data_IF_859017254080
#
_entry.id   IF_859017254080
#
_cell.length_a   1.000
_cell.length_b   1.000
_cell.length_c   1.000
_cell.angle_alpha   90.00
_cell.angle_beta   90.00
_cell.angle_gamma   90.00
#
_symmetry.space_group_name_H-M   'P 1'
#
loop_
_entity.id
_entity.type
_entity.pdbx_description
1 polymer ?
#
# COMPACT_ATOMS: atom_id res chain seq x y z
N UNK A 1 -15.38 8.33 -12.03
CA UNK A 1 -14.20 8.25 -10.59
C UNK A 1 -13.41 7.57 -10.95
N UNK A 2 -12.00 8.12 -10.60
CA UNK A 2 -10.83 7.71 -10.63
C UNK A 2 -10.95 7.11 -8.94
N UNK A 3 -10.05 6.55 -8.55
CA UNK A 3 -9.06 6.18 -7.64
C UNK A 3 -7.62 5.58 -7.83
N UNK A 4 -6.26 6.07 -7.34
CA UNK A 4 -5.07 5.41 -6.94
C UNK A 4 -5.45 4.16 -5.79
N UNK A 5 -4.21 3.42 -6.42
CA UNK A 5 -4.36 1.98 -5.27
C UNK A 5 -2.83 1.92 -5.19
N UNK A 6 -2.29 2.01 -4.15
CA UNK A 6 -1.24 1.67 -4.01
C UNK A 6 -0.79 0.63 -3.11
N UNK A 7 -0.08 -0.17 -3.76
CA UNK A 7 0.03 -1.81 -2.87
C UNK A 7 1.56 -2.04 -3.11
N UNK A 8 2.70 -2.80 -2.52
CA UNK A 8 3.69 -3.27 -1.99
C UNK A 8 4.38 -4.89 -2.56
N UNK A 9 5.28 -4.79 -2.64
CA UNK A 9 6.05 -6.18 -3.31
C UNK A 9 7.74 -6.47 -2.61
N UNK A 10 8.13 -7.73 -1.80
CA UNK A 10 8.98 -7.59 -1.63
C UNK A 10 9.48 -9.15 -1.44
N UNK A 11 10.87 -9.34 -1.95
CA UNK A 11 11.27 -10.91 -1.46
C UNK A 11 12.19 -10.72 -0.34
N UNK A 12 11.97 -11.85 0.23
CA UNK A 12 12.80 -12.32 1.81
C UNK A 12 14.25 -12.09 1.58
N UNK A 13 14.34 -11.39 2.56
CA UNK A 13 15.82 -10.42 2.73
C UNK A 13 16.34 -9.16 1.47
N UNK A 14 15.29 -9.23 0.76
CA UNK A 14 15.39 -7.78 0.54
C UNK A 14 15.33 -6.39 1.27
N UNK A 15 16.36 -5.64 0.89
CA UNK A 15 16.68 -4.48 1.91
C UNK A 15 15.67 -3.24 1.34
N UNK A 16 14.97 -3.44 0.14
CA UNK A 16 13.92 -2.57 -0.43
C UNK A 16 12.86 -3.08 -1.11
N UNK A 17 11.53 -2.51 -0.73
CA UNK A 17 10.12 -3.23 -1.09
C UNK A 17 10.14 -2.46 -2.27
N UNK A 18 9.59 -3.26 -3.44
CA UNK A 18 8.90 -2.06 -4.63
C UNK A 18 7.66 -1.54 -4.28
N UNK A 19 7.42 -0.40 -4.22
CA UNK A 19 6.28 0.33 -4.41
C UNK A 19 5.49 0.55 -6.03
N UNK A 20 3.89 0.16 -6.25
CA UNK A 20 3.60 0.77 -6.95
C UNK A 20 2.40 1.53 -6.84
N UNK A 21 1.76 1.90 -7.87
CA UNK A 21 0.62 3.25 -7.54
C UNK A 21 0.05 2.84 -8.67
N UNK A 22 -1.47 2.85 -9.08
CA UNK A 22 -2.37 2.67 -10.42
C UNK A 22 -3.46 3.35 -10.40
N UNK A 23 -3.65 4.54 -11.24
CA UNK A 23 -4.60 4.93 -11.35
C UNK A 23 -5.49 4.36 -12.41
N UNK A 24 -6.60 4.09 -11.47
CA UNK A 24 -8.30 3.17 -11.86
C UNK A 24 -9.57 3.99 -12.10
N UNK A 25 -10.39 3.86 -12.98
CA UNK A 25 -11.49 4.44 -13.32
C UNK A 25 -12.35 3.04 -12.33
N UNK A 26 -13.54 4.15 -12.44
CA UNK A 26 -14.64 3.29 -12.02
C UNK A 26 -14.85 2.07 -12.93
N UNK A 27 -14.74 2.29 -14.27
CA UNK A 27 -15.54 1.21 -15.68
C UNK A 27 -13.99 0.24 -15.50
N UNK A 28 -13.11 0.34 -14.57
CA UNK A 28 -11.82 -0.51 -14.78
C UNK A 28 -10.76 -0.12 -15.48
N UNK A 29 -10.97 0.75 -16.53
CA UNK A 29 -9.61 1.46 -17.18
C UNK A 29 -8.73 1.32 -16.06
N UNK A 30 -6.93 1.09 -16.75
CA UNK A 30 -5.80 1.42 -15.83
C UNK A 30 -5.76 2.62 -17.19
N UNK A 31 -5.79 4.00 -16.20
CA UNK A 31 -4.99 5.25 -16.88
C UNK A 31 -4.11 5.45 -16.26
N UNK A 32 -3.37 4.88 -15.31
CA UNK A 32 -1.58 5.32 -14.91
C UNK A 32 -0.76 4.48 -14.27
N UNK A 33 0.26 3.97 -14.52
CA UNK A 33 1.48 3.36 -13.25
C UNK A 33 2.07 3.90 -13.31
N UNK A 34 3.22 4.56 -12.04
CA UNK A 34 4.32 4.52 -11.34
C UNK A 34 4.76 3.78 -10.53
N UNK A 35 5.89 3.37 -10.33
CA UNK A 35 7.13 2.83 -9.47
C UNK A 35 7.44 3.82 -8.22
N UNK A 36 8.04 3.31 -7.19
CA UNK A 36 8.62 3.65 -6.12
C UNK A 36 9.19 2.91 -5.36
N UNK A 37 9.97 2.95 -3.99
CA UNK A 37 10.05 2.01 -3.47
C UNK A 37 10.50 2.66 -1.32
N UNK A 38 10.10 1.88 -0.65
CA UNK A 38 11.00 1.90 0.60
C UNK A 38 11.45 0.97 1.56
N UNK A 39 11.98 1.19 2.62
CA UNK A 39 13.18 0.35 2.96
C UNK A 39 11.70 -0.54 3.38
N UNK A 40 12.69 -2.10 3.85
CA UNK A 40 11.77 -3.38 4.16
C UNK A 40 12.46 -2.95 5.64
N UNK A 41 11.20 -2.91 6.86
CA UNK A 41 11.58 -2.92 8.47
C UNK A 41 11.62 -1.33 8.41
N UNK A 42 11.63 -0.43 7.55
CA UNK A 42 12.28 0.99 7.63
C UNK A 42 10.48 1.67 8.56
N UNK A 43 10.59 3.02 8.40
CA UNK A 43 10.44 3.68 8.81
C UNK A 43 9.34 4.98 7.79
N UNK A 44 10.33 4.95 6.71
CA UNK A 44 10.02 5.89 5.26
C UNK A 44 8.63 5.83 4.16
N UNK A 45 7.94 4.34 4.62
CA UNK A 45 6.61 4.08 3.50
C UNK A 45 5.68 5.40 3.25
N UNK A 46 5.43 6.44 4.21
CA UNK A 46 4.73 7.32 4.27
C UNK A 46 5.25 7.92 3.71
N UNK A 47 6.26 8.70 3.93
CA UNK A 47 7.11 9.55 2.32
C UNK A 47 7.21 9.12 0.97
N UNK A 48 7.36 7.33 0.79
CA UNK A 48 7.95 7.08 0.06
C UNK A 48 6.18 7.12 -1.14
N UNK A 49 5.25 6.62 0.01
CA UNK A 49 4.00 6.56 -1.08
C UNK A 49 3.50 8.71 -1.12
N UNK A 50 3.77 9.21 -0.68
CA UNK A 50 3.49 11.17 -0.58
C UNK A 50 4.59 11.38 -1.93
N UNK A 51 5.75 10.43 -2.04
CA UNK A 51 6.63 10.94 -3.09
C UNK A 51 5.74 10.20 -4.33
N UNK A 52 5.65 9.08 -4.49
CA UNK A 52 5.03 7.97 -5.56
C UNK A 52 3.85 8.54 -6.08
N UNK A 53 2.65 8.98 -5.18
CA UNK A 53 1.40 9.45 -5.56
C UNK A 53 1.83 11.25 -6.29
N UNK A 54 2.68 11.88 -5.51
CA UNK A 54 3.22 13.37 -5.84
C UNK A 54 3.47 13.52 -7.75
N UNK A 55 4.29 12.70 -7.84
CA UNK A 55 5.35 11.86 -9.08
C UNK A 55 4.74 11.76 -10.24
N UNK A 56 3.68 10.95 -9.42
CA UNK A 56 2.30 10.54 -10.89
C UNK A 56 1.46 11.56 -11.02
N UNK A 57 1.48 12.45 -10.44
CA UNK A 57 1.12 14.12 -10.99
C UNK A 57 -0.81 13.85 -11.55
N UNK A 58 -1.41 13.09 -10.85
CA UNK A 58 -2.66 12.72 -11.35
C UNK A 58 -3.81 13.07 -10.38
N UNK A 59 -4.18 14.79 -10.41
CA UNK A 59 -5.53 15.39 -9.40
C UNK A 59 -6.65 15.28 -9.72
N UNK A 60 -7.14 14.16 -10.82
CA UNK A 60 -8.15 13.70 -11.30
C UNK A 60 -8.07 12.53 -10.28
N UNK A 61 -7.42 11.65 -9.88
CA UNK A 61 -7.69 10.83 -9.37
C UNK A 61 -8.12 10.88 -7.64
N UNK A 62 -9.27 11.06 -7.45
CA UNK A 62 -10.06 11.37 -6.20
C UNK A 62 -9.55 10.84 -4.82
N UNK A 63 -9.54 9.83 -4.60
CA UNK A 63 -9.20 8.98 -3.64
C UNK A 63 -7.49 8.37 -3.54
N UNK A 64 -7.31 7.34 -2.35
CA UNK A 64 -6.24 6.65 -2.38
C UNK A 64 -6.16 5.75 -1.70
N UNK A 65 -6.26 4.71 -2.53
CA UNK A 65 -6.77 3.25 -1.60
C UNK A 65 -5.24 2.49 -1.67
N UNK A 66 -5.01 2.18 -0.25
CA UNK A 66 -3.41 1.46 0.29
C UNK A 66 -4.18 -0.10 0.61
N UNK A 67 -3.65 -0.94 0.57
CA UNK A 67 -3.15 -1.93 0.45
C UNK A 67 -2.78 -2.78 1.65
N UNK A 68 -2.45 -2.12 2.12
CA UNK A 68 -1.94 -2.30 3.38
C UNK A 68 -1.95 -1.38 4.58
N UNK A 69 -1.73 -1.44 5.77
CA UNK A 69 -1.17 -0.20 6.89
C UNK A 69 0.11 -0.23 7.51
N UNK A 70 0.42 -1.70 7.10
CA UNK A 70 2.16 -1.71 7.62
C UNK A 70 3.05 -2.39 6.34
N UNK A 71 2.71 -1.90 5.48
CA UNK A 71 3.75 -2.57 3.99
C UNK A 71 5.18 -2.81 4.28
N UNK A 72 6.45 -3.42 3.88
CA UNK A 72 7.84 -3.74 3.73
C UNK A 72 7.98 -4.05 5.20
N UNK A 73 7.20 -5.09 5.81
CA UNK A 73 7.64 -5.47 7.12
C UNK A 73 7.70 -4.78 8.36
N UNK A 74 6.32 -4.11 8.62
CA UNK A 74 6.05 -3.39 9.80
C UNK A 74 6.68 -1.65 9.36
N UNK A 75 6.60 -1.35 8.56
CA UNK A 75 6.95 0.03 7.54
C UNK A 75 5.53 0.73 7.99
N UNK A 76 5.14 0.95 8.96
CA UNK A 76 3.81 1.59 9.22
C UNK A 76 3.43 3.06 8.63
N UNK A 77 2.13 2.66 7.61
CA UNK A 77 1.86 4.36 6.93
C UNK A 77 0.87 4.96 8.05
N UNK A 78 1.22 6.35 7.87
CA UNK A 78 0.36 7.11 8.81
C UNK A 78 -0.30 7.83 8.12
N UNK A 79 -2.18 7.22 8.15
CA UNK A 79 -2.95 7.88 7.49
C UNK A 79 -3.41 9.10 7.48
N UNK A 80 -3.43 9.65 8.54
CA UNK A 80 -4.10 10.81 8.54
C UNK A 80 -2.84 12.23 8.11
N UNK A 81 -1.24 11.38 7.85
CA UNK A 81 -0.26 12.51 6.80
C UNK A 81 -0.19 12.35 5.67
N UNK A 82 -0.79 11.08 5.16
CA UNK A 82 -0.71 10.68 3.91
C UNK A 82 -2.17 11.66 3.00
N UNK A 83 -3.44 11.59 4.25
CA UNK A 83 -4.10 12.44 3.83
C UNK A 83 -4.20 14.54 4.02
N UNK A 84 -3.50 14.59 4.81
CA UNK A 84 -2.72 15.92 5.11
C UNK A 84 -2.03 16.14 3.61
N UNK A 85 -0.82 15.62 3.66
CA UNK A 85 0.14 15.69 2.38
C UNK A 85 -0.88 15.65 1.10
N UNK A 86 -1.30 14.90 1.16
CA UNK A 86 -2.05 14.46 -0.47
C UNK A 86 -3.02 15.72 -0.54
N UNK A 87 -3.65 15.85 0.34
CA UNK A 87 -4.83 16.62 0.02
C UNK A 87 -5.93 15.84 -0.67
N UNK A 88 -6.24 14.63 -0.13
CA UNK A 88 -7.06 13.61 -0.54
C UNK A 88 -7.63 12.90 0.54
N UNK A 89 -8.63 12.19 0.57
CA UNK A 89 -9.02 11.36 1.22
C UNK A 89 -8.49 10.02 0.81
N UNK A 90 -7.62 9.39 2.19
CA UNK A 90 -7.20 7.70 1.99
C UNK A 90 -8.01 7.01 3.04
N UNK A 91 -7.81 5.63 2.08
CA UNK A 91 -8.74 4.33 2.99
C UNK A 91 -8.04 3.73 2.90
N UNK A 92 -7.22 2.83 3.59
CA UNK A 92 -6.65 1.19 4.05
C UNK A 92 -7.41 0.17 3.75
N UNK A 93 -7.38 -0.63 2.81
CA UNK A 93 -8.36 -2.28 2.92
C UNK A 93 -7.36 -3.37 2.94
N UNK A 94 -7.61 -4.14 4.14
CA UNK A 94 -7.18 -5.26 4.16
C UNK A 94 -7.89 -6.00 4.31
N UNK A 95 -7.55 -7.47 4.38
CA UNK A 95 -8.67 -8.77 3.55
C UNK A 95 -8.33 -9.43 4.45
N UNK A 96 -7.46 -9.61 5.78
CA UNK A 96 -7.72 -10.48 6.76
C UNK A 96 -8.15 -10.31 8.15
N UNK A 97 -8.80 -11.72 8.44
CA UNK A 97 -9.17 -11.64 9.86
C UNK A 97 -8.30 -11.17 10.61
N UNK A 98 -7.93 -10.51 11.63
CA UNK A 98 -6.93 -10.48 12.61
C UNK A 98 -7.31 -9.52 14.10
N UNK A 99 -6.51 -9.67 14.98
CA UNK A 99 -6.61 -8.85 16.29
C UNK A 99 -5.83 -7.60 16.13
N UNK A 100 -4.90 -7.49 15.02
CA UNK A 100 -3.98 -6.46 14.58
C UNK A 100 -2.82 -6.99 15.22
N UNK A 101 -1.98 -5.77 14.64
CA UNK A 101 0.06 -6.26 15.06
C UNK A 101 0.63 -5.50 16.09
N UNK A 102 -0.48 -5.04 16.99
CA UNK A 102 0.50 -5.40 18.61
C UNK A 102 1.74 -6.41 18.49
N UNK A 103 0.66 -7.50 18.75
CA UNK A 103 1.11 -8.55 19.21
C UNK A 103 2.61 -8.68 18.98
N UNK A 104 2.74 -9.27 17.51
CA UNK A 104 3.55 -9.30 15.85
C UNK A 104 4.81 -8.10 16.10
N UNK A 105 4.16 -6.77 16.44
CA UNK A 105 5.51 -5.97 16.46
C UNK A 105 6.17 -5.86 17.96
N UNK A 106 5.84 -6.36 19.00
CA UNK A 106 6.06 -6.26 20.16
C UNK A 106 7.03 -7.43 20.14
N UNK A 107 7.45 -9.06 19.47
CA UNK A 107 7.53 -9.82 19.07
C UNK A 107 8.91 -9.45 18.40
N UNK A 108 8.24 -8.60 16.92
CA UNK A 108 9.42 -8.17 16.14
C UNK A 108 10.59 -7.56 16.41
N UNK A 109 10.29 -6.01 17.46
CA UNK A 109 11.13 -5.35 17.80
C UNK A 109 10.93 -4.63 19.32
N UNK A 110 12.23 -4.44 19.63
CA UNK A 110 12.83 -4.25 21.17
C UNK A 110 12.71 -2.24 20.93
N UNK A 111 12.98 -2.22 22.19
CA UNK A 111 13.44 -0.38 22.54
C UNK A 111 12.77 0.25 21.82
N UNK A 112 13.38 1.71 21.61
CA UNK A 112 12.82 2.96 20.68
C UNK A 112 11.78 2.20 19.34
N UNK A 113 12.45 1.52 19.26
CA UNK A 113 12.28 1.06 17.53
C UNK A 113 10.78 0.34 17.80
N UNK A 114 10.44 -0.20 19.02
CA UNK A 114 9.38 -0.79 19.49
C UNK A 114 8.10 0.09 19.62
N UNK A 115 8.50 1.01 20.77
CA UNK A 115 7.52 2.07 21.07
C UNK A 115 7.19 3.22 19.82
N UNK A 116 7.94 3.15 18.75
CA UNK A 116 7.73 4.04 18.06
C UNK A 116 6.96 4.00 17.10
N UNK A 117 6.50 2.02 16.64
CA UNK A 117 5.82 1.45 15.92
C UNK A 117 4.81 1.24 16.80
N UNK A 118 4.48 0.67 17.52
CA UNK A 118 3.73 0.85 18.22
C UNK A 118 2.57 2.21 18.53
N UNK A 119 3.19 3.01 18.67
CA UNK A 119 2.54 4.45 18.88
C UNK A 119 2.08 4.79 17.37
N UNK A 120 2.73 4.72 16.22
CA UNK A 120 1.78 4.62 14.67
C UNK A 120 1.06 3.82 14.37
N UNK A 121 1.07 2.66 15.30
CA UNK A 121 0.07 1.72 14.96
C UNK A 121 -1.35 2.09 15.74
N UNK A 122 -1.22 2.73 16.72
CA UNK A 122 -2.36 3.58 17.45
C UNK A 122 -2.63 4.53 17.02
N UNK A 123 -2.33 5.14 16.93
CA UNK A 123 -2.20 6.49 16.14
C UNK A 123 -3.66 6.41 14.37
N UNK A 124 -3.63 5.04 14.47
CA UNK A 124 -4.19 4.76 12.96
C UNK A 124 -5.96 4.52 13.36
N UNK A 125 -6.44 5.14 12.34
CA UNK A 125 -8.17 4.98 12.65
C UNK A 125 -8.43 3.93 12.88
N UNK A 126 -9.64 3.52 13.43
CA UNK A 126 -10.38 2.31 13.88
C UNK A 126 -10.80 1.60 12.48
N UNK A 127 -10.33 0.80 12.82
CA UNK A 127 -10.72 -0.85 11.68
C UNK A 127 -12.21 -1.21 12.15
N UNK A 128 -12.85 -1.26 11.14
CA UNK A 128 -13.91 -1.70 11.03
C UNK A 128 -14.26 -2.45 9.29
N UNK A 129 -15.38 -3.38 9.73
CA UNK A 129 -15.35 -4.43 8.69
C UNK A 129 -16.28 -3.95 7.83
N UNK A 130 -16.43 -4.46 6.63
CA UNK A 130 -17.28 -3.87 5.72
C UNK A 130 -17.35 -5.28 4.51
N UNK A 131 -19.05 -5.52 4.20
CA UNK A 131 -19.31 -5.93 3.47
C UNK A 131 -18.87 -5.58 1.64
N UNK A 132 -18.45 -6.46 1.10
CA UNK A 132 -18.35 -6.10 -0.59
C UNK A 132 -18.60 -7.27 -1.43
N UNK A 133 -18.97 -7.23 -2.72
CA UNK A 133 -19.33 -7.77 -3.87
C UNK A 133 -20.65 -8.73 -3.69
N UNK A 134 -21.41 -8.08 -2.87
CA UNK A 134 -23.28 -8.67 -2.76
C UNK A 134 -23.24 -8.80 -1.37
N UNK A 135 -21.87 -9.00 -0.51
CA UNK A 135 -22.41 -9.79 0.40
C UNK A 135 -21.37 -10.80 1.15
N UNK A 136 -20.68 -11.43 0.04
CA UNK A 136 -20.05 -12.46 0.20
C UNK A 136 -18.41 -12.19 0.21
N UNK A 137 -17.97 -11.42 0.35
CA UNK A 137 -16.91 -11.09 0.87
C UNK A 137 -17.00 -10.06 2.00
N UNK A 138 -15.65 -10.07 3.14
CA UNK A 138 -15.39 -9.32 4.33
C UNK A 138 -13.97 -8.42 3.75
N UNK A 139 -14.12 -7.20 3.81
CA UNK A 139 -12.97 -6.35 3.94
C UNK A 139 -12.78 -5.94 5.22
N UNK A 140 -11.54 -5.07 5.52
CA UNK A 140 -11.55 -4.15 6.60
C UNK A 140 -10.89 -3.26 6.28
N UNK A 141 -11.12 -2.16 6.44
CA UNK A 141 -10.96 -0.47 6.37
C UNK A 141 -11.04 0.46 7.40
N UNK A 142 -9.72 1.09 7.29
CA UNK A 142 -9.65 2.55 8.05
C UNK A 142 -9.81 3.69 7.23
N UNK A 143 -10.00 4.96 7.68
CA UNK A 143 -9.92 5.94 6.93
C UNK A 143 -9.52 7.62 7.60
N UNK A 144 -9.61 8.33 6.23
CA UNK A 144 -8.83 9.51 6.71
C UNK A 144 -9.68 10.21 5.57
N UNK A 145 -10.68 11.74 5.65
CA UNK A 145 -10.88 12.63 5.24
C UNK A 145 -12.26 12.42 4.33
N UNK A 146 -12.84 11.35 4.56
CA UNK A 146 -14.24 10.85 4.84
C UNK A 146 -15.19 10.29 5.49
N UNK A 147 -16.15 10.49 5.52
CA UNK A 147 -17.45 9.71 6.49
C UNK A 147 -17.84 8.22 6.38
N UNK A 148 -17.73 7.36 7.31
CA UNK A 148 -18.09 6.13 6.98
C UNK A 148 -19.16 5.56 5.61
N UNK A 149 -20.17 6.06 5.45
CA UNK A 149 -21.08 5.86 4.26
C UNK A 149 -19.73 5.78 3.01
N UNK A 150 -19.80 6.88 3.13
CA UNK A 150 -18.79 7.34 1.80
C UNK A 150 -17.94 6.89 1.57
N UNK A 151 -16.67 5.92 2.96
CA UNK A 151 -15.93 5.25 2.39
C UNK A 151 -16.49 3.45 1.78
N UNK A 152 -17.83 3.36 2.46
CA UNK A 152 -18.21 2.00 1.51
C UNK A 152 -18.82 1.89 0.59
N UNK A 153 -19.25 3.45 0.02
CA UNK A 153 -20.01 3.67 -1.55
C UNK A 153 -18.29 3.67 -2.41
N UNK A 154 -17.38 4.19 -1.81
CA UNK A 154 -16.10 4.12 -2.78
C UNK A 154 -15.45 2.55 -2.88
N UNK A 155 -15.14 1.97 -1.40
CA UNK A 155 -15.00 1.09 -1.68
C UNK A 155 -15.76 -0.42 -2.26
N UNK A 156 -17.24 -0.14 -2.91
CA UNK A 156 -17.89 -1.31 -3.38
C UNK A 156 -17.61 -0.88 -4.44
N UNK A 157 -18.01 0.59 -5.24
CA UNK A 157 -17.60 1.08 -6.30
C UNK A 157 -16.52 0.77 -7.10
N UNK A 158 -14.96 0.00 -6.36
CA UNK A 158 -14.35 -0.19 -6.66
C UNK A 158 -14.11 -1.83 -6.45
N UNK A 159 -14.54 -2.65 -5.86
CA UNK A 159 -14.93 -4.09 -5.82
C UNK A 159 -15.46 -4.82 -6.75
N UNK A 160 -16.12 -4.78 -8.00
CA UNK A 160 -17.08 -4.71 -8.91
C UNK A 160 -17.01 -6.69 -8.49
N UNK A 161 -15.99 -7.54 -8.41
CA UNK A 161 -16.00 -9.00 -8.44
C UNK A 161 -15.05 -9.05 -7.16
N UNK A 162 -14.92 -10.25 -6.26
CA UNK A 162 -14.14 -10.41 -4.94
C UNK A 162 -13.66 -9.18 -3.83
N UNK A 163 -13.11 -10.03 -3.11
CA UNK A 163 -12.64 -9.06 -1.79
C UNK A 163 -11.94 -7.91 -1.90
N UNK A 164 -11.42 -7.45 -3.21
CA UNK A 164 -10.39 -6.65 -3.31
C UNK A 164 -10.67 -5.30 -4.18
N UNK A 165 -10.55 -4.33 -4.01
CA UNK A 165 -10.57 -3.13 -4.62
C UNK A 165 -9.73 -2.92 -6.04
N UNK A 166 -10.04 -2.61 -7.09
CA UNK A 166 -9.51 -2.52 -8.56
C UNK A 166 -8.17 -2.15 -8.45
N UNK A 167 -8.23 -0.86 -8.07
CA UNK A 167 -6.95 0.05 -8.01
C UNK A 167 -5.73 -0.84 -7.01
N UNK A 168 -6.11 -1.53 -5.77
CA UNK A 168 -4.87 -2.29 -4.95
C UNK A 168 -4.90 -3.59 -5.41
N UNK A 169 -5.70 -4.09 -6.48
CA UNK A 169 -5.36 -5.14 -7.12
C UNK A 169 -4.54 -5.27 -8.64
N UNK A 170 -4.58 -3.84 -9.14
CA UNK A 170 -3.58 -3.19 -10.29
C UNK A 170 -2.50 -2.96 -9.76
N UNK A 171 -2.50 -2.26 -8.66
CA UNK A 171 -0.75 -1.43 -7.95
C UNK A 171 -0.22 -2.93 -7.44
N UNK A 172 -1.01 -4.15 -6.94
CA UNK A 172 -0.18 -5.27 -6.52
C UNK A 172 0.47 -5.98 -7.54
N UNK A 173 -0.41 -6.52 -8.82
CA UNK A 173 -0.21 -6.77 -10.04
C UNK A 173 1.77 -6.32 -10.03
N UNK A 174 1.36 -5.03 -10.57
CA UNK A 174 2.49 -3.99 -11.03
C UNK A 174 3.38 -4.77 -9.73
N UNK A 175 3.80 -3.33 -8.83
CA UNK A 175 4.17 -3.68 -7.38
C UNK A 175 5.51 -5.66 -7.40
N UNK A 176 4.44 -6.22 -7.75
CA UNK A 176 5.20 -8.14 -8.20
C UNK A 176 5.95 -7.97 -9.31
N UNK A 177 5.42 -7.17 -10.56
CA UNK A 177 6.02 -7.19 -11.87
C UNK A 177 7.40 -6.90 -11.60
N UNK A 178 7.14 -5.38 -11.10
CA UNK A 178 8.13 -4.38 -10.51
C UNK A 178 9.80 -4.91 -10.29
N UNK A 179 9.46 -5.59 -8.96
CA UNK A 179 10.07 -6.39 -8.22
C UNK A 179 10.84 -7.73 -8.51
N UNK A 180 10.44 -8.69 -9.84
CA UNK A 180 10.77 -9.43 -10.51
C UNK A 180 11.52 -9.09 -11.47
N UNK A 181 11.36 -7.65 -12.13
CA UNK A 181 12.35 -7.02 -12.92
C UNK A 181 13.27 -6.47 -12.73
N UNK A 182 12.98 -5.56 -11.28
CA UNK A 182 14.10 -4.73 -10.81
C UNK A 182 15.41 -5.94 -10.16
N UNK A 183 14.99 -7.31 -9.58
CA UNK A 183 15.98 -8.51 -9.15
C UNK A 183 16.27 -9.03 -10.48
N UNK A 184 16.14 -9.10 -11.57
CA UNK A 184 16.68 -9.52 -12.62
C UNK A 184 17.74 -8.25 -13.66
N UNK A 185 17.59 -7.50 -13.37
CA UNK A 185 18.64 -6.48 -13.61
C UNK A 185 19.85 -6.10 -12.84
N UNK A 186 19.68 -6.63 -11.62
CA UNK A 186 20.71 -6.48 -10.46
C UNK A 186 21.30 -8.14 -10.80
N UNK A 187 21.20 -8.97 -11.46
CA UNK A 187 22.22 -10.56 -11.72
C UNK A 187 22.45 -10.45 -12.68
N UNK A 188 22.31 -9.62 -13.34
CA UNK A 188 22.97 -9.26 -14.71
C UNK A 188 24.31 -8.55 -15.14
N UNK A 189 25.10 -7.71 -14.08
CA UNK A 189 26.11 -7.40 -13.90
C UNK A 189 26.96 -7.69 -12.90
N UNK A 190 27.18 -8.74 -12.77
CA UNK A 190 27.94 -9.52 -11.95
C UNK A 190 29.14 -10.72 -12.80
N UNK A 191 29.01 -10.69 -14.19
CA UNK A 191 29.92 -11.86 -14.85
C UNK A 191 30.69 -11.09 -15.49
N UNK A 192 31.45 -10.04 -15.68
CA UNK A 192 31.97 -9.42 -16.59
C UNK A 192 33.85 -9.46 -15.79
N UNK A 193 34.36 -10.39 -15.29
CA UNK A 193 35.64 -9.98 -14.91
C UNK A 193 36.25 -10.58 -15.85
N UNK A 194 36.56 -9.96 -16.78
CA UNK A 194 37.67 -11.28 -17.98
C UNK A 194 38.67 -10.98 -17.00
N UNK A 195 39.46 -12.29 -16.77
CA UNK A 195 40.63 -12.80 -16.33
C UNK A 195 41.52 -12.49 -17.93
N UNK A 196 42.25 -11.79 -17.31
CA UNK A 196 43.21 -11.17 -19.19
C UNK A 196 44.95 -11.68 -18.67
N UNK A 197 45.20 -12.74 -18.97
CA UNK A 197 46.78 -12.88 -18.84
C UNK A 197 47.66 -12.98 -19.91
#
# INVERSE_FOLDING_TARGET
MRALGVAESYRGGAERSTLAAAVVRADRVVDGLAYGSCTVGGTDATDAVVSLVTDLGRPDARYVLLGAVAPAWYNLLELSRLHEALDRPVVAVTFEESDGLEASIRDAFAGTDRRERLERYRALPDRRELSVDGGTETVYVRACGLEAERVDEVVRGFTPEGGRPEPIRVARLAARAGETFAGSAGQGQGSNDVSND
#
